data_IF_194637534031
#
_entry.id   IF_194637534031
#
_cell.length_a   1.000
_cell.length_b   1.000
_cell.length_c   1.000
_cell.angle_alpha   90.00
_cell.angle_beta   90.00
_cell.angle_gamma   90.00
#
_symmetry.space_group_name_H-M   'P 1'
#
loop_
_entity.id
_entity.type
_entity.pdbx_description
1 polymer ?
#
# COMPACT_ATOMS: atom_id res chain seq x y z
N UNK A 1 34.02 12.86 -26.93
CA UNK A 1 35.05 12.88 -27.87
C UNK A 1 34.47 12.45 -29.24
N UNK A 2 34.45 13.02 -30.50
CA UNK A 2 34.08 12.60 -31.93
C UNK A 2 35.76 12.12 -32.18
N UNK A 3 35.19 10.78 -32.76
CA UNK A 3 36.34 10.72 -33.17
C UNK A 3 35.67 9.72 -34.68
N UNK A 4 36.54 10.91 -35.99
CA UNK A 4 35.87 10.26 -37.16
C UNK A 4 36.59 9.23 -37.72
N UNK A 5 36.02 8.61 -37.90
CA UNK A 5 36.53 7.21 -38.99
C UNK A 5 35.73 7.06 -40.30
N UNK A 6 36.57 7.34 -41.60
CA UNK A 6 36.41 7.81 -43.10
C UNK A 6 35.16 6.68 -43.54
N UNK A 7 34.07 6.90 -43.20
CA UNK A 7 32.73 6.52 -43.56
C UNK A 7 31.63 7.41 -43.00
N UNK A 8 30.38 7.47 -43.59
CA UNK A 8 29.49 8.03 -43.13
C UNK A 8 29.05 7.64 -41.87
N UNK A 9 29.53 7.22 -40.70
CA UNK A 9 29.07 6.72 -39.56
C UNK A 9 30.22 7.52 -38.59
N UNK A 10 29.80 8.43 -37.56
CA UNK A 10 30.39 9.26 -36.29
C UNK A 10 30.24 8.40 -35.37
N UNK A 11 31.04 7.50 -34.53
CA UNK A 11 31.12 6.87 -33.07
C UNK A 11 31.34 7.73 -32.41
N UNK A 12 30.16 8.05 -31.27
CA UNK A 12 30.42 9.28 -30.14
C UNK A 12 30.43 8.42 -28.83
N UNK A 13 31.86 8.51 -27.89
CA UNK A 13 31.65 7.75 -26.60
C UNK A 13 31.54 9.09 -25.62
N UNK A 14 30.37 8.22 -24.98
CA UNK A 14 30.03 9.39 -23.80
C UNK A 14 30.10 8.91 -23.14
N UNK A 15 30.66 9.63 -22.08
CA UNK A 15 31.42 9.48 -20.82
C UNK A 15 29.99 9.88 -19.56
N UNK A 16 31.00 9.72 -18.37
CA UNK A 16 29.60 10.34 -17.19
C UNK A 16 28.19 10.17 -17.45
N UNK A 17 27.64 8.96 -18.24
CA UNK A 17 26.22 9.00 -17.97
C UNK A 17 25.85 7.84 -16.91
N UNK A 18 24.67 8.49 -16.05
CA UNK A 18 24.16 7.49 -14.82
C UNK A 18 23.86 6.33 -15.71
N UNK A 19 24.03 4.78 -15.36
CA UNK A 19 23.12 3.73 -15.67
C UNK A 19 22.02 3.48 -15.46
N UNK A 20 21.22 3.10 -16.41
CA UNK A 20 19.72 3.10 -16.65
C UNK A 20 18.97 4.54 -16.38
N UNK A 21 19.72 5.36 -16.29
CA UNK A 21 18.40 6.57 -17.09
C UNK A 21 18.72 6.80 -18.11
N UNK A 22 17.29 7.61 -18.62
CA UNK A 22 16.79 7.77 -19.79
C UNK A 22 17.60 9.58 -20.39
N UNK A 23 18.74 9.28 -20.82
CA UNK A 23 19.67 10.62 -21.63
C UNK A 23 18.96 10.79 -22.72
N UNK A 24 18.85 12.33 -22.82
CA UNK A 24 17.85 12.80 -24.35
C UNK A 24 19.73 13.11 -24.89
N UNK A 25 19.98 12.70 -26.23
CA UNK A 25 21.58 12.97 -26.51
C UNK A 25 20.62 13.78 -27.56
N UNK A 26 21.35 15.46 -27.74
CA UNK A 26 20.87 16.12 -29.37
C UNK A 26 22.39 16.37 -29.66
N UNK A 27 21.89 16.07 -30.97
CA UNK A 27 22.99 16.21 -32.39
C UNK A 27 22.65 17.69 -33.12
N UNK A 28 23.88 18.92 -32.68
CA UNK A 28 23.25 19.85 -33.47
C UNK A 28 24.80 19.90 -34.53
N UNK A 29 23.86 19.65 -36.34
CA UNK A 29 24.83 20.18 -37.38
C UNK A 29 24.97 21.25 -37.14
N UNK A 30 25.77 22.40 -37.76
CA UNK A 30 26.36 23.62 -38.47
C UNK A 30 25.21 24.01 -39.03
N UNK A 31 24.35 23.18 -39.84
CA UNK A 31 22.80 23.43 -40.69
C UNK A 31 21.47 23.38 -39.72
N UNK A 32 21.88 23.25 -38.83
CA UNK A 32 20.49 23.46 -38.23
C UNK A 32 20.01 22.58 -37.64
N UNK A 33 20.48 21.48 -38.13
CA UNK A 33 19.39 19.96 -37.98
C UNK A 33 19.67 19.62 -36.43
N UNK A 34 18.81 19.05 -35.97
CA UNK A 34 18.91 18.51 -34.33
C UNK A 34 18.38 17.33 -34.61
N UNK A 35 19.07 16.70 -34.18
CA UNK A 35 18.48 15.07 -34.64
C UNK A 35 18.55 14.86 -32.42
N UNK A 36 17.38 14.44 -32.61
CA UNK A 36 16.83 14.00 -30.72
C UNK A 36 16.40 12.77 -30.72
N UNK A 37 17.54 12.06 -29.41
CA UNK A 37 17.17 10.55 -29.85
C UNK A 37 17.31 10.26 -27.87
N UNK A 38 16.07 9.61 -27.65
CA UNK A 38 16.18 9.45 -26.41
C UNK A 38 17.18 8.14 -26.26
N UNK A 39 18.30 8.30 -25.49
CA UNK A 39 19.03 6.69 -25.20
C UNK A 39 18.76 6.22 -23.89
N UNK A 40 18.28 5.07 -23.28
CA UNK A 40 18.42 4.41 -22.07
C UNK A 40 20.10 3.88 -22.45
N UNK A 41 20.54 4.52 -21.28
CA UNK A 41 21.70 3.51 -21.07
C UNK A 41 21.58 2.25 -20.53
N UNK A 42 22.34 1.61 -21.34
CA UNK A 42 22.08 -0.08 -20.59
C UNK A 42 22.70 -0.21 -19.30
N UNK A 43 21.56 -0.38 -18.17
CA UNK A 43 22.08 -1.29 -16.69
C UNK A 43 23.16 -2.13 -17.50
N UNK A 44 24.01 -2.04 -17.27
CA UNK A 44 24.52 -3.40 -17.81
C UNK A 44 24.81 -4.49 -16.73
N UNK A 45 24.83 -5.95 -18.14
CA UNK A 45 24.06 -6.71 -16.87
C UNK A 45 24.32 -6.95 -15.01
N UNK A 46 23.01 -6.77 -14.33
CA UNK A 46 22.57 -6.66 -13.26
C UNK A 46 23.39 -8.30 -13.09
N UNK A 47 24.69 -8.59 -12.34
CA UNK A 47 25.33 -9.80 -12.17
C UNK A 47 24.10 -9.95 -10.65
N UNK A 48 23.30 -10.46 -10.43
CA UNK A 48 22.51 -10.47 -9.39
C UNK A 48 24.01 -10.66 -8.36
N UNK A 49 23.73 -9.75 -7.25
CA UNK A 49 24.82 -10.03 -5.89
C UNK A 49 23.80 -11.04 -5.41
N UNK A 50 25.16 -11.97 -5.32
CA UNK A 50 24.95 -13.20 -4.56
C UNK A 50 25.08 -12.73 -3.14
N UNK A 51 23.63 -12.18 -2.67
CA UNK A 51 23.11 -11.59 -1.55
C UNK A 51 23.48 -12.22 -0.56
N UNK A 52 24.53 -11.89 0.50
CA UNK A 52 24.86 -12.01 1.83
C UNK A 52 23.83 -12.77 2.57
N UNK A 53 23.59 -13.77 1.60
CA UNK A 53 22.81 -15.24 2.70
C UNK A 53 22.81 -15.34 4.33
N UNK A 54 23.97 -14.69 4.50
CA UNK A 54 24.38 -15.11 5.70
C UNK A 54 23.42 -14.10 7.13
N UNK A 55 23.43 -12.79 6.39
CA UNK A 55 22.65 -12.12 6.95
C UNK A 55 21.18 -12.31 7.36
N UNK A 56 20.33 -12.53 6.01
CA UNK A 56 19.22 -13.07 6.58
C UNK A 56 18.97 -14.33 7.22
N UNK A 57 19.75 -15.63 7.31
CA UNK A 57 19.59 -16.25 8.47
C UNK A 57 19.96 -16.11 9.66
N UNK A 58 20.94 -14.88 9.94
CA UNK A 58 20.79 -14.04 11.32
C UNK A 58 19.89 -13.55 11.37
N UNK A 59 19.36 -12.78 11.16
CA UNK A 59 17.88 -12.02 10.91
C UNK A 59 16.70 -12.90 11.37
N UNK A 60 16.26 -14.34 10.76
CA UNK A 60 16.04 -15.13 10.53
C UNK A 60 15.85 -15.71 12.36
N UNK A 61 17.33 -16.20 12.49
CA UNK A 61 17.57 -16.94 13.86
C UNK A 61 17.04 -15.94 14.95
N UNK A 62 17.63 -14.72 14.49
CA UNK A 62 17.09 -13.86 15.57
C UNK A 62 15.52 -13.30 16.17
N UNK A 63 14.89 -13.57 15.35
CA UNK A 63 13.69 -13.72 15.16
C UNK A 63 12.68 -14.83 15.73
N UNK A 64 13.21 -16.45 15.63
CA UNK A 64 13.13 -17.72 16.11
C UNK A 64 13.56 -17.18 17.31
N UNK A 65 14.87 -16.93 18.19
CA UNK A 65 14.97 -16.99 19.00
C UNK A 65 14.11 -15.74 20.22
N UNK A 66 14.10 -15.05 19.81
CA UNK A 66 13.54 -14.04 19.86
C UNK A 66 11.26 -14.49 20.53
N UNK A 67 11.28 -15.27 19.89
CA UNK A 67 9.81 -15.72 19.53
C UNK A 67 10.06 -16.62 20.97
N UNK A 68 10.58 -17.39 20.68
CA UNK A 68 11.05 -18.40 21.78
C UNK A 68 11.24 -18.18 22.99
N UNK A 69 12.12 -17.22 23.45
CA UNK A 69 12.33 -16.35 24.16
C UNK A 69 11.10 -15.91 24.71
N UNK A 70 10.27 -15.41 24.18
CA UNK A 70 8.75 -14.90 24.33
C UNK A 70 7.93 -15.34 24.96
N UNK A 71 7.84 -16.95 24.48
CA UNK A 71 6.99 -17.51 24.65
C UNK A 71 7.60 -18.44 25.87
N UNK A 72 8.64 -18.97 26.46
CA UNK A 72 9.45 -19.73 27.48
C UNK A 72 8.73 -18.31 28.90
N UNK A 73 8.81 -16.68 28.65
CA UNK A 73 8.78 -16.11 29.61
C UNK A 73 6.98 -16.15 29.76
N UNK A 74 6.50 -16.29 28.95
CA UNK A 74 4.97 -15.94 28.78
C UNK A 74 4.91 -17.50 29.53
N UNK A 75 5.40 -18.54 28.91
CA UNK A 75 4.88 -19.68 29.67
C UNK A 75 4.78 -19.44 31.54
N UNK A 76 6.52 -19.05 31.53
CA UNK A 76 7.16 -18.77 33.18
C UNK A 76 5.79 -17.94 33.85
N UNK A 77 5.27 -16.76 33.21
CA UNK A 77 4.73 -15.88 34.33
C UNK A 77 3.41 -17.24 34.56
N UNK A 78 2.98 -17.92 33.38
CA UNK A 78 1.28 -18.74 33.55
C UNK A 78 1.81 -19.30 34.66
N UNK A 79 2.85 -20.33 34.64
CA UNK A 79 3.13 -21.28 35.67
C UNK A 79 3.10 -20.63 36.70
N UNK A 80 3.91 -19.54 37.20
CA UNK A 80 3.76 -18.74 38.38
C UNK A 80 2.58 -18.18 39.11
N UNK A 81 1.78 -17.88 38.00
CA UNK A 81 0.33 -17.53 38.06
C UNK A 81 -0.44 -18.82 38.39
N UNK A 82 0.12 -19.80 38.73
CA UNK A 82 -0.78 -21.05 38.65
C UNK A 82 -1.63 -21.37 37.71
N UNK A 83 -1.36 -21.13 36.23
CA UNK A 83 -2.39 -21.21 35.29
C UNK A 83 -1.76 -22.55 34.04
N UNK A 84 -1.68 -23.53 35.01
CA UNK A 84 -1.14 -24.83 34.49
C UNK A 84 -1.65 -25.63 32.70
N UNK A 85 -2.46 -24.77 32.33
CA UNK A 85 -3.27 -24.96 31.69
C UNK A 85 -3.07 -23.77 30.41
N UNK A 86 -2.16 -23.43 30.60
CA UNK A 86 -1.93 -22.25 29.79
C UNK A 86 -0.84 -22.73 28.57
N UNK A 87 -0.06 -23.63 29.04
CA UNK A 87 0.91 -24.87 27.98
C UNK A 87 0.35 -25.47 26.24
N UNK A 88 -0.34 -25.87 26.62
CA UNK A 88 -1.02 -26.31 25.30
C UNK A 88 -1.76 -25.32 24.67
N UNK A 89 -2.19 -24.13 25.05
CA UNK A 89 -2.65 -22.89 23.85
C UNK A 89 -1.02 -22.22 23.32
N UNK A 90 0.53 -21.75 24.24
CA UNK A 90 0.87 -21.21 23.38
C UNK A 90 1.55 -22.54 22.37
N UNK A 91 1.54 -23.40 22.63
CA UNK A 91 2.04 -24.98 21.64
C UNK A 91 1.18 -24.78 20.06
N UNK A 92 -0.10 -24.32 20.61
CA UNK A 92 -1.10 -24.29 19.11
C UNK A 92 -0.71 -22.96 18.95
N UNK A 93 -0.70 -21.70 19.27
CA UNK A 93 -0.38 -20.45 18.84
C UNK A 93 1.17 -20.83 17.93
N UNK A 94 2.13 -20.83 19.02
CA UNK A 94 3.67 -20.93 17.93
C UNK A 94 3.67 -20.66 16.66
N UNK A 95 3.06 -21.89 16.12
CA UNK A 95 3.81 -22.20 14.62
C UNK A 95 3.36 -20.68 13.86
N UNK A 96 1.94 -20.34 14.26
CA UNK A 96 0.88 -19.62 13.56
C UNK A 96 1.67 -18.08 13.66
N UNK A 97 2.21 -17.92 15.30
CA UNK A 97 3.04 -16.71 15.74
C UNK A 97 4.58 -16.55 14.86
N UNK A 98 5.16 -17.47 14.87
CA UNK A 98 6.40 -17.87 14.33
C UNK A 98 6.24 -17.60 12.61
N UNK A 99 5.31 -17.89 11.77
CA UNK A 99 4.94 -17.89 10.73
C UNK A 99 4.88 -15.81 10.27
N UNK A 100 4.06 -15.57 11.52
CA UNK A 100 3.78 -14.28 11.27
C UNK A 100 4.97 -13.31 11.34
N UNK A 101 5.86 -13.78 12.80
CA UNK A 101 7.21 -13.06 12.72
C UNK A 101 7.73 -12.97 11.68
N UNK A 102 8.15 -14.39 11.21
CA UNK A 102 9.08 -14.56 9.80
C UNK A 102 8.36 -13.27 8.89
N UNK A 103 7.11 -13.62 8.29
CA UNK A 103 6.62 -13.02 6.81
C UNK A 103 6.25 -11.81 7.22
N UNK A 104 6.27 -10.97 8.05
CA UNK A 104 5.68 -9.57 8.65
C UNK A 104 6.99 -8.86 9.07
N UNK A 105 7.66 -9.52 10.30
CA UNK A 105 8.81 -8.58 11.06
C UNK A 105 9.92 -8.44 10.33
N UNK A 106 9.98 -9.50 9.44
CA UNK A 106 11.12 -10.16 9.20
C UNK A 106 11.27 -8.80 7.43
N UNK A 107 10.31 -8.58 6.70
CA UNK A 107 10.27 -7.17 5.85
C UNK A 107 9.98 -5.93 6.58
N UNK A 108 9.76 -5.73 7.50
CA UNK A 108 9.55 -4.61 7.93
C UNK A 108 10.51 -4.04 8.57
N UNK A 109 11.71 -4.99 9.24
CA UNK A 109 12.81 -4.55 9.84
C UNK A 109 13.97 -4.04 8.85
N UNK A 110 14.30 -5.11 7.79
CA UNK A 110 14.85 -5.16 6.71
C UNK A 110 14.50 -3.81 5.97
N UNK A 111 13.58 -3.38 5.82
CA UNK A 111 13.29 -2.21 5.24
C UNK A 111 13.39 -1.01 6.04
N UNK A 112 13.26 -0.97 7.73
CA UNK A 112 13.65 -0.21 8.64
C UNK A 112 15.15 0.24 8.57
N UNK A 113 15.88 -1.29 8.33
CA UNK A 113 17.22 -1.36 7.97
C UNK A 113 17.70 -0.14 6.74
N UNK A 114 17.47 -0.34 5.37
CA UNK A 114 17.69 0.03 4.07
C UNK A 114 17.00 1.52 4.44
N UNK A 115 16.42 1.92 4.96
CA UNK A 115 16.22 3.31 5.13
C UNK A 115 17.40 4.29 5.44
N UNK A 116 18.40 3.54 6.45
CA UNK A 116 19.76 4.13 7.10
C UNK A 116 20.77 4.13 5.63
N UNK A 117 20.34 3.12 4.58
CA UNK A 117 21.02 2.78 3.32
C UNK A 117 20.77 3.34 2.31
N UNK A 118 22.23 3.39 1.33
CA UNK A 118 21.78 4.27 0.19
C UNK A 118 21.28 2.79 -1.07
N UNK A 119 20.67 1.90 -0.76
CA UNK A 119 20.11 0.69 -1.33
C UNK A 119 19.26 1.38 -2.42
N UNK A 120 19.33 0.97 -3.33
CA UNK A 120 17.93 1.62 -4.71
C UNK A 120 18.04 -0.29 -5.28
N UNK A 121 17.01 -0.16 -6.91
CA UNK A 121 17.12 -1.29 -7.29
C UNK A 121 18.16 -1.31 -7.67
N UNK A 122 19.27 -1.07 -8.23
CA UNK A 122 20.18 -1.45 -8.76
C UNK A 122 21.55 -1.81 -8.30
N UNK A 123 21.46 -1.92 -6.81
CA UNK A 123 22.56 -1.73 -6.13
C UNK A 123 22.32 -2.56 -4.83
N UNK A 124 21.57 -3.70 -4.81
CA UNK A 124 20.69 -4.24 -3.87
C UNK A 124 21.93 -5.21 -3.53
N UNK A 125 22.64 -5.36 -2.24
CA UNK A 125 23.64 -6.31 -1.89
C UNK A 125 24.89 -5.74 -1.77
N UNK A 126 25.18 -4.67 -1.91
CA UNK A 126 26.08 -3.23 -2.11
C UNK A 126 25.94 -2.20 -1.52
N UNK A 127 24.88 -2.64 -0.31
CA UNK A 127 24.34 -1.19 0.65
C UNK A 127 25.59 -0.72 1.46
N UNK A 128 25.64 0.35 1.45
CA UNK A 128 26.34 1.43 2.62
C UNK A 128 26.03 2.26 3.24
N UNK A 129 25.89 2.19 4.78
CA UNK A 129 25.28 3.02 5.63
C UNK A 129 25.07 4.43 5.24
N UNK A 130 24.28 5.39 4.80
CA UNK A 130 24.18 6.86 4.65
C UNK A 130 24.03 7.31 6.42
N UNK A 131 23.11 6.75 7.46
CA UNK A 131 22.63 7.25 8.20
C UNK A 131 21.14 8.18 7.71
N UNK A 132 20.79 9.31 8.49
CA UNK A 132 20.05 9.71 8.14
C UNK A 132 19.92 10.54 7.13
N UNK A 133 20.32 10.29 6.10
CA UNK A 133 20.75 11.25 5.28
C UNK A 133 18.88 11.47 4.22
N UNK A 134 18.45 10.20 3.78
CA UNK A 134 17.39 9.81 3.52
C UNK A 134 16.15 10.17 4.11
N UNK A 135 16.38 10.44 5.20
CA UNK A 135 15.40 11.19 6.22
C UNK A 135 15.51 12.65 5.80
N UNK A 136 16.44 13.09 5.80
CA UNK A 136 16.72 14.39 5.57
C UNK A 136 15.73 15.35 4.72
N UNK A 137 16.59 14.47 3.05
CA UNK A 137 16.28 14.49 1.69
C UNK A 137 14.43 14.74 1.95
N UNK A 138 14.11 13.63 2.34
CA UNK A 138 12.48 13.46 2.38
C UNK A 138 11.64 14.55 3.27
N UNK A 139 12.16 15.18 3.88
CA UNK A 139 11.69 15.98 4.97
C UNK A 139 11.91 17.22 3.84
N UNK A 140 13.43 17.95 3.43
CA UNK A 140 13.55 18.72 3.01
C UNK A 140 12.92 18.98 1.45
N UNK A 141 12.17 18.01 0.93
CA UNK A 141 11.80 17.90 -0.08
C UNK A 141 10.51 18.90 -0.38
N UNK A 142 10.76 19.96 -1.25
CA UNK A 142 9.65 20.49 -2.11
C UNK A 142 8.54 20.35 -1.92
N UNK A 143 8.15 19.14 -1.97
CA UNK A 143 6.84 18.16 -2.31
C UNK A 143 6.13 17.24 -0.64
N UNK A 144 6.85 17.43 -0.26
CA UNK A 144 6.85 16.91 1.49
C UNK A 144 6.17 17.00 1.89
N UNK A 145 5.75 18.52 2.42
CA UNK A 145 4.72 19.06 3.32
C UNK A 145 3.09 18.97 2.19
N UNK A 146 3.30 19.30 0.63
CA UNK A 146 1.95 19.14 -0.01
C UNK A 146 1.06 17.58 0.30
N UNK A 147 2.65 16.43 -0.14
CA UNK A 147 1.78 15.04 -0.01
C UNK A 147 1.74 14.58 1.43
N UNK A 148 1.99 15.23 2.40
CA UNK A 148 1.88 14.89 4.14
C UNK A 148 0.11 15.43 4.13
N UNK A 149 0.20 16.69 3.99
CA UNK A 149 -1.29 17.30 3.95
C UNK A 149 -2.48 16.37 3.15
N UNK A 150 -1.92 16.35 2.08
CA UNK A 150 -3.17 15.16 0.94
C UNK A 150 -2.93 14.19 1.66
N UNK A 151 -1.76 13.48 2.58
CA UNK A 151 -2.22 11.82 3.24
C UNK A 151 -3.28 12.13 3.85
N UNK A 152 -3.07 13.19 4.88
CA UNK A 152 -3.96 13.52 6.01
C UNK A 152 -5.48 13.79 5.44
N UNK A 153 -5.37 14.55 4.65
CA UNK A 153 -6.48 14.86 3.91
C UNK A 153 -7.49 13.54 3.70
N UNK A 154 -6.53 12.91 2.47
CA UNK A 154 -7.27 11.28 2.44
C UNK A 154 -7.47 10.41 3.31
N UNK A 155 -6.83 10.13 4.30
CA UNK A 155 -6.81 9.53 5.27
C UNK A 155 -8.72 9.96 6.07
N UNK A 156 -8.39 11.35 6.78
CA UNK A 156 -9.51 11.51 7.50
C UNK A 156 -11.35 11.30 6.44
N UNK A 157 -10.97 11.91 5.44
CA UNK A 157 -11.75 11.98 4.37
C UNK A 157 -12.58 10.25 4.41
N UNK A 158 -11.47 9.12 3.77
CA UNK A 158 -11.72 8.37 3.75
C UNK A 158 -12.49 7.29 4.97
N UNK A 159 -12.14 7.59 6.22
CA UNK A 159 -12.33 6.54 7.10
C UNK A 159 -13.61 7.38 8.14
N UNK A 160 -13.60 8.49 7.69
CA UNK A 160 -14.85 9.62 8.11
C UNK A 160 -16.17 8.87 7.26
N UNK A 161 -15.92 8.26 5.68
CA UNK A 161 -16.87 8.03 4.90
C UNK A 161 -17.20 6.40 5.29
N UNK A 162 -16.17 5.77 5.05
CA UNK A 162 -15.71 4.41 5.66
C UNK A 162 -16.82 4.29 6.60
N UNK A 163 -16.52 4.73 8.05
CA UNK A 163 -17.38 4.60 8.93
C UNK A 163 -19.11 4.70 8.88
N UNK A 164 -19.14 6.17 8.30
CA UNK A 164 -20.46 6.72 8.40
C UNK A 164 -21.12 6.18 7.32
N UNK A 165 -21.05 5.50 5.83
CA UNK A 165 -22.11 5.28 4.88
C UNK A 165 -21.52 3.63 5.50
N UNK A 166 -20.80 3.07 6.05
CA UNK A 166 -20.52 1.88 6.62
C UNK A 166 -21.36 1.41 7.73
N UNK A 167 -21.48 2.40 8.61
CA UNK A 167 -22.72 2.39 9.79
C UNK A 167 -24.20 2.62 9.11
N UNK A 168 -24.11 3.59 8.59
CA UNK A 168 -25.36 3.57 7.74
C UNK A 168 -26.01 2.56 6.85
N UNK A 169 -25.44 2.00 6.22
CA UNK A 169 -25.66 0.82 5.69
C UNK A 169 -26.00 -0.38 6.64
N UNK A 170 -25.01 -0.78 7.54
CA UNK A 170 -25.37 -1.70 8.46
C UNK A 170 -26.24 -1.50 9.28
N UNK A 171 -27.00 -0.59 10.01
CA UNK A 171 -28.08 0.58 10.42
C UNK A 171 -29.34 -0.24 9.49
N UNK A 172 -29.48 0.59 8.46
CA UNK A 172 -30.26 0.02 7.52
C UNK A 172 -30.53 -1.59 6.95
N UNK A 173 -29.44 -2.25 6.90
CA UNK A 173 -30.01 -3.94 6.89
C UNK A 173 -30.06 -4.69 8.24
N UNK A 174 -29.71 -4.02 9.49
CA UNK A 174 -30.30 -4.23 10.64
C UNK A 174 -31.65 -4.30 10.50
N UNK A 175 -32.29 -3.49 9.80
CA UNK A 175 -34.08 -3.79 10.39
C UNK A 175 -34.49 -4.69 10.04
N UNK A 176 -35.46 -5.51 11.04
CA UNK A 176 -36.20 -6.57 10.94
C UNK A 176 -37.13 -6.81 9.62
N UNK A 177 -37.80 -5.55 8.97
CA UNK A 177 -38.62 -5.60 7.80
C UNK A 177 -38.53 -5.63 6.70
N UNK A 178 -37.15 -5.39 6.23
CA UNK A 178 -36.57 -5.53 4.85
C UNK A 178 -36.31 -6.84 4.59
N UNK A 179 -36.88 -7.53 3.48
CA UNK A 179 -37.09 -9.01 3.04
C UNK A 179 -35.69 -8.98 1.92
N UNK A 180 -34.85 -10.16 2.02
CA UNK A 180 -34.01 -10.41 1.14
C UNK A 180 -32.56 -9.63 1.64
N UNK A 181 -32.29 -9.04 2.83
CA UNK A 181 -31.33 -8.31 3.07
C UNK A 181 -29.58 -9.03 2.78
N UNK A 182 -29.70 -10.44 2.93
CA UNK A 182 -28.77 -11.44 2.74
C UNK A 182 -28.59 -11.17 1.26
N UNK A 183 -29.09 -10.98 0.25
CA UNK A 183 -28.77 -10.39 -1.51
C UNK A 183 -28.40 -9.20 -1.44
N UNK A 184 -28.93 -8.62 -0.56
CA UNK A 184 -28.39 -6.95 -0.79
C UNK A 184 -27.20 -6.89 -0.15
N UNK A 185 -26.39 -7.93 1.23
CA UNK A 185 -25.48 -7.88 1.58
C UNK A 185 -24.39 -8.33 0.60
N UNK A 186 -24.88 -9.15 -0.25
CA UNK A 186 -23.83 -10.12 -1.01
C UNK A 186 -23.94 -9.01 -2.44
N UNK A 187 -24.82 -8.09 -2.36
CA UNK A 187 -24.42 -7.14 -3.59
C UNK A 187 -23.69 -6.23 -3.52
N UNK A 188 -23.76 -5.88 -1.98
CA UNK A 188 -22.43 -4.02 -1.73
C UNK A 188 -21.49 -4.79 -1.29
N UNK A 189 -21.21 -6.34 -1.46
CA UNK A 189 -19.93 -6.83 -1.07
C UNK A 189 -19.38 -7.17 -1.94
N UNK A 190 -19.38 -6.93 -3.19
CA UNK A 190 -18.99 -7.20 -4.63
C UNK A 190 -17.82 -6.57 -4.47
N UNK A 191 -17.83 -5.02 -4.66
CA UNK A 191 -17.21 -4.42 -4.93
C UNK A 191 -15.65 -4.87 -4.09
N UNK A 192 -15.40 -5.37 -2.72
CA UNK A 192 -14.83 -6.01 -1.94
C UNK A 192 -14.19 -7.08 -1.90
N UNK A 193 -15.19 -8.07 -2.90
CA UNK A 193 -14.63 -9.31 -3.00
C UNK A 193 -13.67 -9.39 -4.72
N UNK A 194 -13.83 -8.57 -5.07
CA UNK A 194 -12.92 -8.44 -6.31
C UNK A 194 -11.83 -8.07 -5.93
N UNK A 195 -10.49 -8.69 -6.33
CA UNK A 195 -9.10 -8.13 -6.28
C UNK A 195 -8.76 -6.33 -6.53
N UNK A 196 -8.76 -5.58 -5.55
CA UNK A 196 -7.96 -4.74 -5.24
C UNK A 196 -7.90 -3.90 -6.93
N UNK A 197 -6.87 -4.54 -7.23
CA UNK A 197 -5.92 -3.83 -8.75
C UNK A 197 -6.53 -4.27 -9.99
N UNK A 198 -7.57 -5.34 -9.82
CA UNK A 198 -8.89 -5.13 -10.99
C UNK A 198 -9.31 -3.75 -10.63
N UNK A 199 -10.50 -3.96 -10.03
CA UNK A 199 -11.33 -2.78 -9.55
C UNK A 199 -10.48 -1.57 -9.91
N UNK A 200 -9.71 -0.67 -9.29
CA UNK A 200 -8.58 0.33 -9.75
C UNK A 200 -8.49 0.40 -11.17
N UNK A 201 -7.88 -0.70 -12.34
CA UNK A 201 -8.01 -0.66 -13.49
C UNK A 201 -9.13 -0.50 -14.24
N UNK A 202 -10.40 -1.11 -13.25
CA UNK A 202 -11.29 -0.37 -13.99
C UNK A 202 -11.57 0.74 -14.26
N UNK A 203 -11.96 1.05 -12.73
CA UNK A 203 -11.85 2.68 -12.50
C UNK A 203 -11.57 3.74 -13.14
N UNK A 204 -9.67 3.60 -13.16
CA UNK A 204 -8.96 4.06 -14.54
C UNK A 204 -9.52 4.01 -15.81
N UNK A 205 -9.65 3.14 -16.10
CA UNK A 205 -10.26 3.03 -17.78
C UNK A 205 -12.01 3.88 -17.52
N UNK A 206 -12.55 4.10 -16.85
CA UNK A 206 -14.00 4.48 -16.47
C UNK A 206 -13.70 6.27 -16.66
N UNK A 207 -12.44 6.63 -15.64
CA UNK A 207 -12.43 7.66 -15.94
C UNK A 207 -11.00 8.44 -16.93
N UNK A 208 -11.09 7.98 -17.75
CA UNK A 208 -10.35 8.04 -19.15
C UNK A 208 -11.34 9.08 -19.91
N UNK A 209 -10.77 9.94 -20.60
CA UNK A 209 -11.51 11.30 -21.75
C UNK A 209 -12.46 10.28 -22.44
N UNK A 210 -12.34 9.40 -22.92
CA UNK A 210 -13.12 8.67 -23.85
C UNK A 210 -13.92 7.53 -22.61
N UNK A 211 -13.79 7.82 -21.22
CA UNK A 211 -14.19 6.30 -20.38
C UNK A 211 -16.08 7.45 -20.23
N UNK A 212 -16.40 6.08 -19.41
CA UNK A 212 -17.71 6.05 -19.21
C UNK A 212 -18.36 7.80 -18.50
N UNK A 213 -17.38 7.73 -17.40
CA UNK A 213 -17.67 8.79 -16.81
C UNK A 213 -17.93 10.47 -17.54
N UNK A 214 -17.19 10.34 -18.31
CA UNK A 214 -17.08 11.53 -19.33
C UNK A 214 -18.50 11.32 -20.34
N UNK A 215 -18.43 10.12 -20.69
CA UNK A 215 -19.96 10.11 -21.84
C UNK A 215 -21.12 10.07 -20.87
N UNK A 216 -21.08 10.17 -19.74
CA UNK A 216 -22.19 10.19 -18.79
C UNK A 216 -22.53 11.90 -18.38
N UNK A 217 -21.45 12.56 -18.16
CA UNK A 217 -21.50 13.97 -17.76
C UNK A 217 -21.32 14.78 -19.06
N UNK A 218 -21.31 14.24 -20.06
CA UNK A 218 -21.27 15.19 -21.50
C UNK A 218 -20.21 15.63 -21.03
N UNK A 219 -18.72 15.40 -20.84
CA UNK A 219 -17.81 16.21 -20.42
C UNK A 219 -16.39 15.52 -21.11
N UNK A 220 -15.27 16.30 -21.37
CA UNK A 220 -13.51 15.64 -22.36
C UNK A 220 -12.65 16.29 -20.76
N UNK A 221 -13.59 16.30 -19.34
CA UNK A 221 -12.53 15.89 -18.32
C UNK A 221 -11.40 15.31 -18.08
N UNK A 222 -10.27 15.56 -17.96
CA UNK A 222 -8.90 14.53 -18.03
C UNK A 222 -8.69 14.44 -16.62
N UNK A 223 -9.71 13.92 -15.82
CA UNK A 223 -9.39 13.57 -14.00
C UNK A 223 -8.22 12.93 -13.95
N UNK A 224 -7.70 12.17 -14.46
CA UNK A 224 -6.24 11.45 -14.35
C UNK A 224 -4.88 12.14 -14.28
N UNK A 225 -5.58 13.44 -15.30
CA UNK A 225 -4.38 14.14 -16.03
C UNK A 225 -4.47 15.42 -14.67
N UNK A 226 -5.49 15.97 -14.31
CA UNK A 226 -5.30 16.86 -13.81
C UNK A 226 -5.46 16.71 -11.76
N UNK A 227 -4.34 17.78 -11.02
CA UNK A 227 -3.80 16.82 -9.92
C UNK A 227 -5.25 16.57 -9.00
N UNK A 228 -5.93 17.93 -8.88
CA UNK A 228 -7.10 17.50 -7.88
C UNK A 228 -8.05 16.81 -8.83
N UNK A 229 -8.14 16.38 -10.17
CA UNK A 229 -9.45 15.05 -10.60
C UNK A 229 -8.76 14.24 -10.03
N UNK A 230 -7.53 13.76 -10.09
CA UNK A 230 -6.61 12.42 -9.40
C UNK A 230 -6.83 12.01 -8.03
N UNK A 231 -6.90 13.40 -7.12
CA UNK A 231 -6.70 13.43 -5.96
C UNK A 231 -8.44 12.84 -5.62
N UNK A 232 -9.70 13.46 -6.04
CA UNK A 232 -10.76 13.12 -5.88
C UNK A 232 -11.34 11.70 -6.41
N UNK A 233 -10.63 11.00 -7.82
CA UNK A 233 -10.69 9.69 -8.02
C UNK A 233 -10.37 8.78 -7.13
N UNK A 234 -8.77 8.87 -7.09
CA UNK A 234 -8.39 7.97 -6.02
C UNK A 234 -9.35 7.73 -4.18
N UNK A 235 -10.15 9.32 -4.23
CA UNK A 235 -11.00 9.42 -2.82
C UNK A 235 -11.85 8.58 -2.95
N UNK A 236 -12.45 8.65 -3.75
CA UNK A 236 -13.85 8.07 -4.26
C UNK A 236 -13.93 7.05 -4.40
N UNK A 237 -12.42 6.15 -5.57
CA UNK A 237 -12.10 4.65 -5.81
C UNK A 237 -12.12 4.02 -4.27
N UNK A 238 -11.61 4.81 -3.58
CA UNK A 238 -10.94 4.14 -1.78
C UNK A 238 -11.92 3.69 -1.24
N UNK A 239 -12.76 4.88 -0.86
CA UNK A 239 -14.66 4.98 -0.29
C UNK A 239 -15.15 3.86 -1.15
N UNK A 240 -15.46 3.68 -2.15
CA UNK A 240 -16.32 2.93 -2.90
C UNK A 240 -15.30 1.06 -2.82
N UNK A 241 -14.10 0.92 -2.30
CA UNK A 241 -13.91 -0.15 -2.03
C UNK A 241 -13.61 -0.69 -0.69
N UNK A 242 -13.45 0.38 0.44
CA UNK A 242 -13.41 0.20 1.97
C UNK A 242 -15.14 0.36 2.89
N UNK A 243 -16.15 0.95 1.78
CA UNK A 243 -17.45 0.32 2.50
C UNK A 243 -18.04 -0.47 2.81
N UNK A 244 -18.22 -1.29 2.11
CA UNK A 244 -18.75 -2.66 1.94
C UNK A 244 -17.54 -3.39 3.23
N UNK A 245 -16.78 -3.50 3.55
CA UNK A 245 -15.91 -4.14 4.58
C UNK A 245 -16.45 -3.29 5.98
N UNK A 246 -16.16 -2.11 5.76
CA UNK A 246 -16.40 -1.35 6.89
C UNK A 246 -18.19 -1.68 7.69
N UNK A 247 -19.07 -2.04 6.07
CA UNK A 247 -20.39 -1.87 6.22
C UNK A 247 -20.61 -3.85 7.20
N UNK A 248 -19.86 -4.90 6.64
CA UNK A 248 -19.95 -6.03 7.40
C UNK A 248 -19.60 -6.24 8.64
N UNK A 249 -18.25 -5.31 9.23
CA UNK A 249 -17.90 -4.66 10.24
C UNK A 249 -18.66 -4.29 11.51
N UNK A 250 -19.40 -3.14 11.24
CA UNK A 250 -20.22 -2.90 11.74
C UNK A 250 -21.48 -3.76 11.96
N UNK A 251 -22.04 -4.35 10.91
CA UNK A 251 -23.07 -5.33 11.38
C UNK A 251 -22.98 -6.52 12.27
N UNK A 252 -21.59 -7.15 11.76
CA UNK A 252 -21.23 -7.88 12.87
C UNK A 252 -21.23 -7.33 14.42
N UNK A 253 -20.55 -5.96 14.55
CA UNK A 253 -20.92 -5.28 15.98
C UNK A 253 -21.87 -5.01 16.27
N UNK A 254 -23.22 -4.37 15.68
CA UNK A 254 -24.54 -4.55 16.05
C UNK A 254 -25.16 -5.91 16.17
N UNK A 255 -24.96 -6.65 15.48
CA UNK A 255 -25.25 -8.43 15.93
C UNK A 255 -24.79 -8.71 17.20
N UNK A 256 -23.99 -8.67 17.82
CA UNK A 256 -22.75 -9.22 19.33
C UNK A 256 -24.01 -8.29 20.22
N UNK A 257 -24.90 -7.22 19.92
CA UNK A 257 -25.31 -6.78 21.31
C UNK A 257 -26.39 -7.55 21.92
N UNK A 258 -26.53 -7.51 23.15
CA UNK A 258 -27.65 -8.34 23.71
C UNK A 258 -28.85 -7.82 23.09
N UNK A 259 -30.28 -8.66 23.04
CA UNK A 259 -31.86 -7.78 22.77
C UNK A 259 -32.02 -7.25 24.11
N UNK A 260 -31.30 -7.34 25.10
CA UNK A 260 -32.08 -7.38 26.18
C UNK A 260 -32.32 -6.02 26.51
N UNK A 261 -30.88 -5.07 25.73
CA UNK A 261 -30.57 -3.95 25.64
C UNK A 261 -31.27 -2.86 25.15
N UNK A 262 -31.91 -3.47 24.06
CA UNK A 262 -32.72 -2.70 23.28
C UNK A 262 -34.13 -2.62 23.41
N UNK A 263 -34.13 -3.59 24.55
CA UNK A 263 -35.73 -3.94 25.14
C UNK A 263 -35.61 -2.77 26.34
N UNK A 264 -34.39 -2.78 26.95
CA UNK A 264 -34.81 -1.55 27.69
C UNK A 264 -34.90 -0.51 27.25
N UNK A 265 -34.11 -0.10 26.46
CA UNK A 265 -34.21 1.35 25.56
C UNK A 265 -35.44 1.43 24.79
N UNK A 266 -36.53 0.71 24.75
CA UNK A 266 -37.69 0.32 24.17
C UNK A 266 -38.39 1.16 25.58
N UNK A 267 -38.55 0.30 26.67
CA UNK A 267 -39.34 0.71 27.48
C UNK A 267 -38.79 2.34 28.19
N UNK A 268 -37.53 2.67 28.40
CA UNK A 268 -37.35 3.88 28.72
C UNK A 268 -37.75 5.01 27.74
N UNK A 269 -38.47 4.49 26.63
CA UNK A 269 -39.07 4.82 25.51
C UNK A 269 -38.11 6.12 24.81
N UNK A 270 -37.39 5.48 24.51
CA UNK A 270 -36.55 5.39 23.74
C UNK A 270 -37.11 5.13 21.77
N UNK A 271 -37.02 6.34 20.73
CA UNK A 271 -37.48 5.85 19.38
C UNK A 271 -37.20 5.03 18.90
N UNK A 272 -37.37 4.36 17.73
CA UNK A 272 -36.60 3.34 16.87
C UNK A 272 -34.98 3.32 16.02
N UNK A 273 -34.88 5.20 16.51
CA UNK A 273 -33.80 5.64 15.94
C UNK A 273 -32.71 6.29 16.89
#
# INVERSE_FOLDING_TARGET
RLIPDGGDRIDCELTGMVPGTLHRIEVRSDFGLVLSQELRTDVGDVVPSTGDTSAVLFALGAIVVSLVALLSIGRYVDVKAGRLHARSAHVYIAPAMLALAVLTFYPVLYGIWLSFTNADATRLGDESLVGLVNFIEVFTSSGFLRVTVFTLVWTVTNVTAHIGLGLFLALVLHRANIRGTTVYRTILLLPWAIPSYISVLVWKGMFQPEGLVNDVLGTDFQFLADPTGAQLVVIFVNIWLGVPFMMMSLSGALQALPKEMYEAAQLDGVGSW
#
